data_IF_038803713479
#
_entry.id   IF_038803713479
#
_cell.length_a   1.000
_cell.length_b   1.000
_cell.length_c   1.000
_cell.angle_alpha   90.00
_cell.angle_beta   90.00
_cell.angle_gamma   90.00
#
_symmetry.space_group_name_H-M   'P 1'
#
loop_
_entity.id
_entity.type
_entity.pdbx_description
1 polymer ?
#
# COMPACT_ATOMS: atom_id res chain seq x y z
N UNK A 1 61.41 43.85 4.12
CA UNK A 1 61.15 43.22 3.97
C UNK A 1 59.61 43.97 3.32
N UNK A 2 59.15 43.61 2.06
CA UNK A 2 59.18 44.40 0.88
C UNK A 2 57.74 43.97 0.22
N UNK A 3 56.52 44.37 -0.43
CA UNK A 3 55.59 44.29 -0.97
C UNK A 3 54.48 43.39 -0.88
N UNK A 4 52.97 43.47 -1.29
CA UNK A 4 52.39 44.53 -1.53
C UNK A 4 50.85 43.76 -1.61
N UNK A 5 49.89 44.60 -0.89
CA UNK A 5 48.67 44.28 -1.70
C UNK A 5 47.59 42.99 -2.10
N UNK A 6 46.74 42.83 -1.35
CA UNK A 6 45.31 42.98 -2.31
C UNK A 6 44.27 41.56 -2.85
N UNK A 7 43.31 40.88 -2.00
CA UNK A 7 41.87 40.22 -2.72
C UNK A 7 40.87 40.26 -1.98
N UNK A 8 40.22 41.47 -1.52
CA UNK A 8 38.57 41.41 -2.63
C UNK A 8 37.74 40.50 -1.82
N UNK A 9 36.57 40.85 -1.34
CA UNK A 9 35.47 40.57 -0.88
C UNK A 9 34.92 39.54 -2.34
N UNK A 10 34.19 38.17 -2.00
CA UNK A 10 32.99 37.69 -2.62
C UNK A 10 31.70 36.61 -1.60
N UNK A 11 31.38 37.65 -1.15
CA UNK A 11 29.83 37.29 -0.90
C UNK A 11 29.16 36.40 -1.93
N UNK A 12 29.09 34.95 -1.64
CA UNK A 12 28.55 34.43 -2.62
C UNK A 12 27.37 33.91 -2.00
N UNK A 13 26.49 34.44 -1.54
CA UNK A 13 24.69 34.35 -0.83
C UNK A 13 24.12 33.04 -2.11
N UNK A 14 24.65 31.75 -1.68
CA UNK A 14 23.91 31.11 -2.10
C UNK A 14 22.38 30.81 -1.25
N UNK A 15 21.82 30.84 -2.22
CA UNK A 15 20.23 31.06 -1.60
C UNK A 15 19.87 29.52 -2.08
N UNK A 16 19.66 28.97 -0.83
CA UNK A 16 18.69 27.53 -0.93
C UNK A 16 17.81 28.36 -1.58
N UNK A 17 17.30 27.26 -2.89
CA UNK A 17 16.31 27.37 -3.73
C UNK A 17 14.86 25.98 -2.67
N UNK A 18 14.46 26.81 -2.58
CA UNK A 18 13.64 25.64 -1.73
C UNK A 18 13.16 24.86 -2.94
N UNK A 19 13.59 23.69 -2.67
CA UNK A 19 13.12 22.48 -3.59
C UNK A 19 11.49 22.65 -3.88
N UNK A 20 11.00 23.08 -4.85
CA UNK A 20 9.16 22.62 -4.88
C UNK A 20 8.89 21.05 -4.93
N UNK A 21 8.29 20.96 -3.19
CA UNK A 21 8.28 19.76 -3.52
C UNK A 21 7.22 19.22 -4.71
N UNK A 22 7.37 18.34 -5.06
CA UNK A 22 7.01 17.74 -6.43
C UNK A 22 5.14 17.35 -5.96
N UNK A 23 4.52 18.22 -6.25
CA UNK A 23 3.37 17.80 -5.91
C UNK A 23 2.71 16.70 -7.02
N UNK A 24 3.50 15.43 -7.70
CA UNK A 24 3.34 14.30 -7.71
C UNK A 24 2.28 13.58 -7.07
N UNK A 25 0.74 13.69 -7.57
CA UNK A 25 -0.61 12.80 -6.38
C UNK A 25 0.55 11.50 -5.86
N UNK A 26 0.54 11.57 -4.54
CA UNK A 26 1.37 10.94 -3.90
C UNK A 26 0.47 9.60 -4.19
N UNK A 27 1.17 8.27 -4.14
CA UNK A 27 0.47 6.70 -4.71
C UNK A 27 0.27 6.27 -3.66
N UNK A 28 -1.04 5.84 -3.02
CA UNK A 28 -1.58 4.90 -2.17
C UNK A 28 -0.17 3.78 -2.01
N UNK A 29 0.08 3.95 -0.27
CA UNK A 29 0.98 2.79 -0.02
C UNK A 29 0.49 1.42 0.33
N UNK A 30 1.35 0.15 0.16
CA UNK A 30 1.08 -1.18 0.45
C UNK A 30 1.29 -1.46 1.42
N UNK A 31 1.26 -2.39 2.47
CA UNK A 31 2.27 -3.44 3.02
C UNK A 31 1.42 -4.62 3.67
N UNK A 32 2.63 -5.39 3.67
CA UNK A 32 2.07 -6.86 4.35
C UNK A 32 2.66 -7.41 5.72
N UNK A 33 2.15 -7.73 6.72
CA UNK A 33 2.77 -8.27 7.86
C UNK A 33 2.53 -9.45 8.28
N UNK A 34 3.30 -10.72 8.70
CA UNK A 34 2.97 -12.01 9.04
C UNK A 34 3.20 -12.22 10.04
N UNK A 35 2.23 -12.58 11.28
CA UNK A 35 2.60 -13.01 12.65
C UNK A 35 1.67 -13.93 12.58
N UNK A 36 2.48 -15.08 12.77
CA UNK A 36 1.93 -16.30 13.68
C UNK A 36 1.12 -16.65 12.28
N UNK A 37 -0.29 -17.09 12.13
CA UNK A 37 -0.84 -17.80 11.35
C UNK A 37 -2.02 -16.50 10.82
N UNK A 38 -1.92 -15.05 11.30
CA UNK A 38 -2.22 -13.89 11.00
C UNK A 38 -1.38 -13.46 9.94
N UNK A 39 -1.85 -13.04 8.74
CA UNK A 39 -1.53 -12.32 7.15
C UNK A 39 -2.56 -11.15 7.79
N UNK A 40 -1.80 -9.64 7.59
CA UNK A 40 -2.25 -8.39 7.77
C UNK A 40 -1.95 -7.45 6.64
N UNK A 41 -2.49 -7.23 5.37
CA UNK A 41 -2.63 -6.47 4.53
C UNK A 41 -2.79 -5.33 4.78
N UNK A 42 -2.13 -4.17 3.98
CA UNK A 42 -2.68 -2.54 4.67
C UNK A 42 -2.09 -1.89 3.15
N UNK A 43 -3.46 -0.93 2.69
CA UNK A 43 -2.98 -0.33 1.82
C UNK A 43 -3.61 1.00 2.79
N UNK A 44 -2.85 2.21 2.39
CA UNK A 44 -2.77 3.55 3.20
C UNK A 44 -2.90 4.57 2.21
N UNK A 45 -3.98 5.35 1.68
CA UNK A 45 -4.36 6.41 1.21
C UNK A 45 -3.15 8.03 1.35
N UNK A 46 -2.79 8.75 0.52
CA UNK A 46 -2.27 9.86 0.64
C UNK A 46 -3.29 11.02 2.08
N UNK A 47 -4.29 10.81 2.17
CA UNK A 47 -5.38 11.51 2.55
C UNK A 47 -5.35 11.01 4.14
N UNK A 48 -4.49 9.67 4.29
CA UNK A 48 -4.29 9.53 5.80
C UNK A 48 -5.69 8.13 6.14
N UNK A 49 -6.57 8.18 5.19
CA UNK A 49 -7.43 6.83 5.28
C UNK A 49 -6.88 5.31 4.83
N UNK A 50 -7.28 4.67 5.64
CA UNK A 50 -6.71 2.57 5.85
C UNK A 50 -7.25 2.00 5.52
N UNK A 51 -7.64 1.13 4.46
CA UNK A 51 -8.17 -0.21 4.89
C UNK A 51 -6.78 -1.33 5.03
N UNK A 52 -7.42 -2.41 5.99
CA UNK A 52 -6.56 -3.32 6.79
C UNK A 52 -7.81 -4.58 6.23
N UNK A 53 -7.31 -5.79 5.55
CA UNK A 53 -7.28 -6.94 5.03
C UNK A 53 -7.00 -7.53 6.17
N UNK A 54 -7.67 -8.27 7.19
CA UNK A 54 -6.67 -9.78 8.13
C UNK A 54 -6.96 -11.05 7.97
N UNK A 55 -6.07 -11.32 6.92
CA UNK A 55 -6.27 -12.57 6.42
C UNK A 55 -6.05 -13.98 7.61
N UNK A 56 -6.63 -14.89 7.85
CA UNK A 56 -6.20 -15.89 8.71
C UNK A 56 -5.52 -17.15 7.59
N UNK A 57 -4.41 -17.68 8.02
CA UNK A 57 -3.37 -18.76 7.05
C UNK A 57 -4.11 -19.93 7.57
N UNK A 58 -3.85 -21.13 7.08
CA UNK A 58 -4.43 -22.01 7.29
C UNK A 58 -3.35 -23.57 6.82
N UNK A 59 -2.21 -22.63 6.10
CA UNK A 59 -1.11 -23.81 5.96
C UNK A 59 -0.24 -23.08 4.96
N UNK A 60 1.28 -23.46 5.50
CA UNK A 60 2.22 -23.45 4.61
C UNK A 60 2.70 -24.73 3.87
N UNK A 61 2.90 -25.07 2.40
CA UNK A 61 3.37 -26.27 1.42
C UNK A 61 4.62 -25.73 0.98
N UNK A 62 5.61 -26.59 0.66
CA UNK A 62 6.31 -26.99 -0.67
C UNK A 62 5.58 -26.92 -1.91
N UNK A 63 5.67 -25.94 -3.12
CA UNK A 63 4.96 -25.96 -4.03
C UNK A 63 6.25 -25.75 -5.39
N UNK A 64 5.72 -26.24 -6.45
CA UNK A 64 7.11 -25.66 -7.92
C UNK A 64 6.45 -24.87 -8.29
N UNK A 65 7.02 -23.71 -8.75
CA UNK A 65 6.41 -22.26 -9.32
C UNK A 65 6.70 -22.72 -10.97
N UNK A 66 6.06 -21.90 -11.71
CA UNK A 66 5.77 -21.70 -12.44
C UNK A 66 7.09 -21.71 -13.63
N UNK A 67 8.29 -21.71 -13.18
CA UNK A 67 9.47 -21.53 -13.63
C UNK A 67 10.41 -22.69 -13.20
N UNK A 68 9.47 -23.55 -12.68
CA UNK A 68 10.55 -24.69 -11.78
C UNK A 68 10.66 -24.70 -10.81
N UNK A 69 11.30 -23.68 -10.38
CA UNK A 69 11.56 -23.64 -8.82
C UNK A 69 11.47 -24.32 -7.70
N UNK A 70 11.72 -24.50 -6.57
CA UNK A 70 10.84 -24.95 -5.36
C UNK A 70 10.07 -23.40 -4.75
N UNK A 71 8.96 -23.25 -4.74
CA UNK A 71 8.27 -22.36 -3.62
C UNK A 71 8.05 -22.71 -2.59
N UNK A 72 7.03 -22.19 -1.95
CA UNK A 72 6.19 -21.98 -0.85
C UNK A 72 5.09 -21.50 -1.61
N UNK A 73 3.27 -22.43 -0.85
CA UNK A 73 2.26 -21.85 -0.85
C UNK A 73 1.84 -21.93 0.33
N UNK A 74 0.78 -20.35 0.31
CA UNK A 74 0.08 -20.12 1.60
C UNK A 74 -1.36 -19.97 1.04
N UNK A 75 -2.52 -20.55 2.23
CA UNK A 75 -3.34 -20.29 1.81
C UNK A 75 -4.14 -19.53 2.77
N UNK A 76 -5.43 -18.53 2.41
CA UNK A 76 -5.57 -17.79 3.41
C UNK A 76 -7.03 -17.71 3.17
N UNK A 77 -7.28 -17.03 4.41
CA UNK A 77 -8.78 -16.32 4.08
C UNK A 77 -9.42 -15.14 4.89
N UNK A 78 -10.29 -14.29 4.15
CA UNK A 78 -10.36 -13.05 4.34
C UNK A 78 -11.56 -12.98 4.94
N UNK A 79 -12.38 -12.24 5.94
CA UNK A 79 -13.58 -12.73 6.19
C UNK A 79 -14.37 -11.23 6.42
N UNK A 80 -13.56 -10.39 7.15
CA UNK A 80 -13.88 -8.84 6.75
C UNK A 80 -12.58 -8.28 6.35
N UNK A 81 -13.03 -6.80 6.26
CA UNK A 81 -11.98 -5.18 6.14
C UNK A 81 -12.13 -4.05 7.37
N UNK A 82 -11.06 -3.97 7.54
CA UNK A 82 -11.12 -2.44 8.27
C UNK A 82 -10.85 -1.48 7.82
N UNK A 83 -11.54 -0.36 8.04
CA UNK A 83 -11.49 1.11 7.28
C UNK A 83 -11.09 1.68 8.78
N UNK A 84 -10.04 2.60 8.65
CA UNK A 84 -9.48 3.49 9.52
C UNK A 84 -9.62 4.69 8.86
N UNK A 85 -10.01 5.73 9.78
CA UNK A 85 -10.33 7.30 8.99
C UNK A 85 -9.64 8.13 9.71
N UNK A 86 -9.14 8.70 8.68
CA UNK A 86 -7.75 9.83 9.18
C UNK A 86 -8.06 10.87 10.16
N UNK A 87 -7.04 11.22 10.94
CA UNK A 87 -7.53 12.32 12.08
C UNK A 87 -8.13 11.33 13.19
N UNK A 88 -9.34 11.11 13.44
CA UNK A 88 -10.10 10.41 14.64
C UNK A 88 -9.74 9.01 14.77
N UNK A 89 -9.04 8.04 13.69
CA UNK A 89 -8.84 6.67 13.94
C UNK A 89 -9.27 6.06 14.34
N UNK A 90 -10.68 6.63 13.80
CA UNK A 90 -11.94 5.42 14.36
C UNK A 90 -11.74 4.49 13.12
N UNK A 91 -12.56 3.12 13.74
CA UNK A 91 -11.82 1.87 13.16
C UNK A 91 -13.57 1.44 12.83
N UNK A 92 -13.91 1.32 11.69
CA UNK A 92 -15.18 0.63 10.75
C UNK A 92 -14.58 -0.85 10.22
N UNK A 93 -15.29 -2.15 10.87
CA UNK A 93 -15.21 -3.38 10.55
C UNK A 93 -16.19 -3.96 9.65
N UNK A 94 -16.12 -4.26 8.27
CA UNK A 94 -17.01 -4.65 7.17
C UNK A 94 -16.82 -6.04 6.85
N UNK A 95 -17.77 -6.99 7.42
CA UNK A 95 -17.47 -8.08 7.45
C UNK A 95 -18.09 -8.61 5.84
N UNK A 96 -17.31 -9.87 5.32
CA UNK A 96 -18.03 -9.89 4.45
C UNK A 96 -19.21 -11.48 4.50
N UNK A 97 -20.49 -11.39 3.81
CA UNK A 97 -20.78 -12.51 4.06
C UNK A 97 -20.34 -14.07 3.74
N UNK A 98 -19.55 -14.17 3.12
CA UNK A 98 -18.67 -15.29 2.74
C UNK A 98 -17.05 -15.01 2.77
N UNK A 99 -16.76 -15.90 3.39
CA UNK A 99 -14.94 -15.77 3.58
C UNK A 99 -14.37 -15.45 2.54
N UNK A 100 -13.65 -15.08 1.68
CA UNK A 100 -12.69 -15.19 0.53
C UNK A 100 -11.52 -15.96 0.81
N UNK A 101 -11.40 -17.22 0.01
CA UNK A 101 -10.67 -17.88 -0.12
C UNK A 101 -9.44 -17.57 -0.97
N UNK A 102 -7.97 -17.92 -0.84
CA UNK A 102 -6.65 -17.47 -1.75
C UNK A 102 -5.68 -18.12 -1.36
N UNK A 103 -5.23 -18.28 -2.18
CA UNK A 103 -3.58 -19.12 -2.29
C UNK A 103 -2.77 -18.25 -2.79
N UNK A 104 -1.60 -18.08 -2.18
CA UNK A 104 -0.43 -17.30 -2.92
C UNK A 104 0.66 -18.31 -2.68
N UNK A 105 1.38 -18.08 -3.68
CA UNK A 105 2.71 -18.70 -4.10
C UNK A 105 4.17 -17.98 -4.52
N UNK A 106 5.28 -18.04 -3.78
CA UNK A 106 6.13 -17.45 -4.32
C UNK A 106 7.20 -18.39 -3.62
N UNK A 107 8.65 -17.81 -3.70
CA UNK A 107 9.88 -18.62 -3.65
C UNK A 107 10.08 -18.21 -1.65
N UNK A 108 9.96 -17.39 -0.97
CA UNK A 108 9.73 -17.07 -0.24
C UNK A 108 8.51 -16.60 0.87
N UNK A 109 8.32 -16.80 2.11
CA UNK A 109 7.14 -16.61 3.25
C UNK A 109 7.33 -14.83 2.94
N UNK A 110 9.04 -14.24 2.65
CA UNK A 110 8.29 -13.10 2.41
C UNK A 110 8.26 -12.57 1.40
N UNK A 111 8.04 -13.47 0.34
CA UNK A 111 7.50 -12.26 -0.99
C UNK A 111 6.21 -12.99 -0.92
N UNK A 112 5.53 -13.73 -0.23
CA UNK A 112 4.12 -14.05 -0.08
C UNK A 112 3.83 -13.25 0.48
N UNK A 113 4.00 -12.62 1.49
CA UNK A 113 3.42 -11.27 2.04
C UNK A 113 3.73 -9.81 0.91
N UNK A 114 4.30 -9.83 0.24
CA UNK A 114 4.71 -8.81 -0.41
C UNK A 114 3.66 -8.88 -1.56
N UNK A 115 3.27 -9.85 -2.49
CA UNK A 115 2.14 -10.32 -3.11
C UNK A 115 1.30 -10.57 -2.82
N UNK A 116 0.83 -10.74 -1.49
CA UNK A 116 -0.57 -10.75 -1.02
C UNK A 116 -0.80 -8.82 -0.32
N UNK A 117 0.14 -8.10 0.07
CA UNK A 117 0.32 -6.57 0.14
C UNK A 117 -0.32 -6.18 -1.43
N UNK A 118 0.45 -6.48 -2.54
CA UNK A 118 0.26 -5.99 -3.48
C UNK A 118 -1.22 -6.17 -4.35
N UNK A 119 -1.27 -7.55 -4.52
CA UNK A 119 -2.98 -7.93 -4.49
C UNK A 119 -3.90 -7.26 -3.97
N UNK A 120 -3.85 -7.07 -2.91
CA UNK A 120 -4.41 -6.54 -1.59
C UNK A 120 -4.75 -4.71 -2.49
N UNK A 121 -3.57 -4.25 -2.77
CA UNK A 121 -4.01 -2.68 -2.97
C UNK A 121 -4.67 -2.76 -4.10
N UNK A 122 -4.16 -3.64 -5.16
CA UNK A 122 -4.84 -3.57 -6.96
C UNK A 122 -6.51 -3.93 -6.40
N UNK A 123 -6.43 -4.75 -5.75
CA UNK A 123 -8.54 -4.79 -5.28
C UNK A 123 -9.12 -3.49 -4.78
N UNK A 124 -8.42 -3.10 -3.52
CA UNK A 124 -9.29 -1.87 -2.94
C UNK A 124 -9.10 -1.26 -4.11
N UNK A 125 -8.18 -0.38 -4.36
CA UNK A 125 -8.39 0.60 -5.61
C UNK A 125 -9.29 0.53 -6.48
N UNK A 126 -8.94 -0.78 -7.32
CA UNK A 126 -10.52 -1.01 -8.09
C UNK A 126 -11.48 -1.09 -7.76
N UNK A 127 -12.12 -1.31 -6.04
CA UNK A 127 -13.00 -1.68 -5.53
C UNK A 127 -13.46 0.05 -5.28
N UNK A 128 -12.57 1.11 -5.30
CA UNK A 128 -13.22 2.33 -4.62
C UNK A 128 -13.37 2.54 -5.79
N UNK A 129 -12.86 2.78 -7.06
CA UNK A 129 -12.90 3.41 -8.61
C UNK A 129 -14.13 3.14 -9.03
N UNK A 130 -14.52 1.41 -8.54
CA UNK A 130 -16.31 1.05 -9.10
C UNK A 130 -17.00 1.57 -8.53
N UNK A 131 -16.76 1.77 -7.10
CA UNK A 131 -17.89 2.42 -6.40
C UNK A 131 -18.20 4.48 -6.69
N UNK A 132 -17.31 5.08 -7.11
CA UNK A 132 -17.08 6.30 -6.96
C UNK A 132 -17.87 6.27 -8.83
N UNK A 133 -17.48 5.50 -9.91
CA UNK A 133 -18.46 5.08 -11.05
C UNK A 133 -20.25 5.24 -10.99
N UNK A 134 -20.31 4.20 -9.84
CA UNK A 134 -21.67 3.59 -9.12
C UNK A 134 -22.19 4.78 -8.58
N UNK A 135 -21.87 5.80 -7.95
CA UNK A 135 -22.32 7.36 -7.41
C UNK A 135 -22.51 8.14 -8.19
N UNK A 136 -21.76 8.31 -9.90
CA UNK A 136 -21.64 9.21 -10.57
C UNK A 136 -22.78 8.69 -11.10
N UNK A 137 -23.27 7.96 -11.73
CA UNK A 137 -24.28 7.34 -12.79
C UNK A 137 -25.56 7.58 -12.24
N UNK A 138 -25.59 7.17 -10.26
CA UNK A 138 -26.82 7.09 -9.89
C UNK A 138 -26.98 8.70 -9.08
N UNK A 139 -26.27 9.54 -9.65
CA UNK A 139 -26.36 10.94 -9.35
C UNK A 139 -26.91 12.00 -10.52
N UNK A 140 -26.91 11.24 -11.71
CA UNK A 140 -27.93 11.93 -13.10
C UNK A 140 -29.46 11.63 -12.97
N UNK A 141 -30.24 12.46 -12.39
CA UNK A 141 -31.49 12.76 -12.92
C UNK A 141 -31.49 13.23 -13.84
N UNK A 142 -32.41 12.78 -14.82
CA UNK A 142 -32.45 12.60 -16.16
C UNK A 142 -32.70 14.65 -16.58
N UNK A 143 -32.17 14.38 -17.93
CA UNK A 143 -32.65 15.74 -18.38
C UNK A 143 -33.73 15.63 -19.46
#
# INVERSE_FOLDING_TARGET
>A
MRFFSILVTALALVLPAPLAAQTGGQAPSCRGSLEGDRLTTTITFPNGYTVEGPWRVSGNRPVALEDGTRGVAMNASLDRIIEVQPGTGQRVTTPFPEPIETTFDGESEQELVERAAQIWCLTVIRAQQNHQRNQSQRGHPGR
#
